data_IF_936940621424
#
_entry.id   IF_936940621424
#
_cell.length_a   1.000
_cell.length_b   1.000
_cell.length_c   1.000
_cell.angle_alpha   90.00
_cell.angle_beta   90.00
_cell.angle_gamma   90.00
#
_symmetry.space_group_name_H-M   'P 1'
#
loop_
_entity.id
_entity.type
_entity.pdbx_description
1 polymer ?
#
# COMPACT_ATOMS: atom_id res chain seq x y z
N UNK A 1 15.86 8.26 -27.16
CA UNK A 1 16.07 7.98 -25.73
C UNK A 1 15.10 7.88 -25.12
N UNK A 2 14.39 6.51 -24.36
CA UNK A 2 13.09 6.78 -23.95
C UNK A 2 12.93 7.56 -23.05
N UNK A 3 11.70 8.06 -22.71
CA UNK A 3 11.19 8.89 -21.91
C UNK A 3 11.26 8.13 -20.17
N UNK A 4 10.35 7.03 -20.67
CA UNK A 4 9.74 6.78 -19.17
C UNK A 4 11.00 6.03 -18.13
N UNK A 5 12.13 5.36 -18.67
CA UNK A 5 13.67 4.85 -18.01
C UNK A 5 13.74 6.70 -17.24
N UNK A 6 13.93 7.16 -18.18
CA UNK A 6 14.40 8.38 -17.68
C UNK A 6 13.78 8.70 -16.63
N UNK A 7 12.16 9.38 -16.91
CA UNK A 7 11.86 9.77 -15.44
C UNK A 7 11.37 8.94 -14.29
N UNK A 8 11.74 7.34 -14.86
CA UNK A 8 11.34 6.74 -13.20
C UNK A 8 13.37 7.03 -12.42
N UNK A 9 13.92 6.97 -13.35
CA UNK A 9 15.30 7.24 -13.01
C UNK A 9 15.37 8.84 -11.70
N UNK A 10 15.15 9.87 -12.73
CA UNK A 10 14.59 10.96 -12.25
C UNK A 10 13.46 11.16 -10.89
N UNK A 11 12.68 9.89 -10.82
CA UNK A 11 12.28 9.91 -9.43
C UNK A 11 13.29 9.10 -8.18
N UNK A 12 13.80 8.18 -8.71
CA UNK A 12 14.83 7.35 -8.10
C UNK A 12 15.52 8.20 -7.33
N UNK A 13 16.41 9.27 -8.21
CA UNK A 13 17.45 10.03 -7.65
C UNK A 13 16.55 11.62 -6.54
N UNK A 14 15.59 11.86 -7.39
CA UNK A 14 14.63 12.51 -6.22
C UNK A 14 14.01 12.02 -4.95
N UNK A 15 13.50 10.87 -4.95
CA UNK A 15 13.81 10.08 -3.91
C UNK A 15 14.87 10.16 -2.63
N UNK A 16 15.95 10.10 -3.20
CA UNK A 16 17.33 9.79 -2.40
C UNK A 16 17.84 10.63 -2.31
N UNK A 17 17.33 11.83 -2.65
CA UNK A 17 18.11 13.43 -2.06
C UNK A 17 17.98 13.72 -0.80
N UNK A 18 18.66 14.14 -0.44
CA UNK A 18 18.60 15.20 1.12
C UNK A 18 17.64 16.50 0.67
N UNK A 19 17.54 16.22 -0.16
CA UNK A 19 16.43 18.04 -0.17
C UNK A 19 15.28 17.65 -0.99
N UNK A 20 14.67 16.35 -0.64
CA UNK A 20 13.67 15.42 -1.65
C UNK A 20 12.10 16.31 -0.38
N UNK A 21 11.91 17.00 -1.43
CA UNK A 21 10.15 17.33 -0.88
C UNK A 21 9.22 16.85 -1.24
N UNK A 22 7.82 16.96 -0.49
CA UNK A 22 6.68 16.62 -0.81
C UNK A 22 6.18 17.14 -2.79
N UNK A 23 6.35 18.18 -3.13
CA UNK A 23 6.08 18.71 -3.92
C UNK A 23 7.57 17.81 -5.32
N UNK A 24 8.38 17.97 -4.57
CA UNK A 24 9.63 16.95 -6.07
C UNK A 24 9.38 15.92 -6.27
N UNK A 25 9.02 15.19 -5.36
CA UNK A 25 8.11 13.80 -5.56
C UNK A 25 7.40 13.76 -6.71
N UNK A 26 5.90 14.82 -5.82
CA UNK A 26 5.08 14.62 -6.71
C UNK A 26 4.93 15.14 -8.42
N UNK A 27 5.71 15.73 -8.41
CA UNK A 27 6.67 16.54 -9.96
C UNK A 27 6.96 15.31 -10.59
N UNK A 28 7.96 14.55 -10.01
CA UNK A 28 8.79 13.45 -10.65
C UNK A 28 7.86 12.29 -10.91
N UNK A 29 6.66 12.08 -9.99
CA UNK A 29 5.83 10.92 -10.03
C UNK A 29 4.93 11.56 -11.63
N UNK A 30 4.15 12.77 -11.51
CA UNK A 30 3.63 13.21 -12.86
C UNK A 30 4.32 13.06 -14.22
N UNK A 31 5.69 13.27 -13.95
CA UNK A 31 6.76 13.28 -15.36
C UNK A 31 6.58 11.14 -15.75
N UNK A 32 6.72 10.54 -14.64
CA UNK A 32 6.13 9.15 -14.98
C UNK A 32 4.92 8.91 -15.74
N UNK A 33 4.00 9.40 -14.42
CA UNK A 33 2.27 9.36 -15.38
C UNK A 33 2.39 9.33 -16.56
N UNK A 34 2.88 10.65 -17.00
CA UNK A 34 2.93 11.03 -18.64
C UNK A 34 3.89 10.15 -19.55
N UNK A 35 4.81 9.94 -18.60
CA UNK A 35 5.62 8.83 -20.04
C UNK A 35 5.15 7.00 -19.73
N UNK A 36 4.25 6.90 -19.01
CA UNK A 36 3.92 5.62 -19.39
C UNK A 36 2.84 5.69 -20.66
N UNK A 37 2.16 6.58 -20.80
CA UNK A 37 0.81 6.01 -22.03
C UNK A 37 2.15 6.24 -23.52
N UNK A 38 1.64 5.02 -23.87
CA UNK A 38 2.63 4.70 -25.65
C UNK A 38 3.88 4.52 -24.96
N UNK A 39 4.26 3.88 -24.18
CA UNK A 39 5.40 2.96 -23.78
C UNK A 39 5.51 2.01 -24.12
N UNK A 40 7.13 1.23 -24.77
CA UNK A 40 7.13 0.04 -25.35
C UNK A 40 6.83 -0.62 -23.56
N UNK A 41 7.17 -2.34 -24.26
CA UNK A 41 7.21 -3.26 -23.09
C UNK A 41 8.31 -3.35 -22.22
N UNK A 42 9.65 -3.18 -23.25
CA UNK A 42 10.89 -2.91 -22.76
C UNK A 42 11.21 -1.81 -21.75
N UNK A 43 10.87 -0.29 -22.30
CA UNK A 43 10.89 0.52 -21.01
C UNK A 43 9.78 0.47 -19.95
N UNK A 44 8.22 -0.30 -19.96
CA UNK A 44 7.68 -0.35 -18.99
C UNK A 44 8.46 -1.23 -18.21
N UNK A 45 9.18 -2.31 -18.39
CA UNK A 45 10.20 -3.79 -17.77
C UNK A 45 11.01 -2.90 -17.13
N UNK A 46 11.93 -1.96 -17.57
CA UNK A 46 12.70 -1.28 -17.22
C UNK A 46 12.73 0.16 -16.36
N UNK A 47 11.29 0.55 -16.21
CA UNK A 47 11.04 1.30 -15.30
C UNK A 47 10.16 0.42 -14.05
N UNK A 48 9.69 -0.59 -14.20
CA UNK A 48 9.82 -1.94 -12.85
C UNK A 48 10.81 -2.11 -12.29
N UNK A 49 11.89 -1.95 -12.90
CA UNK A 49 13.00 -2.81 -12.25
C UNK A 49 13.21 -1.02 -11.37
N UNK A 50 13.24 -0.19 -12.36
CA UNK A 50 13.87 1.00 -11.18
C UNK A 50 12.73 1.03 -9.89
N UNK A 51 11.61 1.03 -10.20
CA UNK A 51 10.38 0.65 -9.35
C UNK A 51 10.75 0.24 -7.98
N UNK A 52 11.30 -1.31 -8.53
CA UNK A 52 11.77 -2.13 -7.55
C UNK A 52 13.08 -2.00 -6.43
N UNK A 53 13.63 -1.10 -7.15
CA UNK A 53 14.99 -0.53 -6.56
C UNK A 53 14.85 0.60 -5.52
N UNK A 54 13.55 0.98 -6.01
CA UNK A 54 12.98 2.16 -4.92
C UNK A 54 12.82 1.58 -3.56
N UNK A 55 11.57 0.36 -4.03
CA UNK A 55 10.49 -0.03 -3.13
C UNK A 55 11.77 -1.19 -1.92
N UNK A 56 12.99 -1.71 -2.59
CA UNK A 56 13.47 -2.16 -1.81
C UNK A 56 15.20 -1.22 -1.15
N UNK A 57 14.84 0.12 -0.95
CA UNK A 57 15.95 0.69 -0.33
C UNK A 57 15.09 1.28 0.77
N UNK A 58 15.27 1.12 2.01
CA UNK A 58 14.94 1.38 3.52
C UNK A 58 15.07 2.74 3.74
N UNK A 59 15.70 3.31 2.96
CA UNK A 59 16.23 4.90 3.20
C UNK A 59 15.23 6.10 2.64
N UNK A 60 14.23 5.56 1.58
CA UNK A 60 14.27 6.38 0.62
C UNK A 60 12.64 6.78 1.42
N UNK A 61 12.26 7.64 1.03
CA UNK A 61 11.31 8.62 2.03
C UNK A 61 9.56 7.19 2.36
N UNK A 62 8.91 7.46 2.74
CA UNK A 62 7.88 7.07 2.88
C UNK A 62 6.70 7.27 2.11
N UNK A 63 6.47 8.44 1.70
CA UNK A 63 5.64 9.36 0.70
C UNK A 63 5.89 8.91 -0.42
N UNK A 64 7.10 8.44 -0.91
CA UNK A 64 7.64 7.56 -2.51
C UNK A 64 7.05 5.97 -2.50
N UNK A 65 7.09 5.22 -1.05
CA UNK A 65 6.74 4.36 -1.28
C UNK A 65 5.49 3.87 -1.37
N UNK A 66 4.39 4.58 -1.55
CA UNK A 66 2.72 4.71 -1.55
C UNK A 66 3.23 4.85 -3.17
N UNK A 67 3.65 5.77 -3.79
CA UNK A 67 3.47 6.38 -5.32
C UNK A 67 4.41 5.92 -5.87
N UNK A 68 5.20 4.97 -5.78
CA UNK A 68 6.08 3.89 -6.30
C UNK A 68 4.84 2.67 -6.34
N UNK A 69 4.47 2.22 -5.18
CA UNK A 69 3.26 1.26 -5.35
C UNK A 69 2.30 1.36 -6.58
N UNK A 70 1.29 2.62 -6.36
CA UNK A 70 0.82 3.07 -7.30
C UNK A 70 1.14 3.25 -8.96
N UNK A 71 2.45 3.29 -9.25
CA UNK A 71 2.97 3.06 -10.41
C UNK A 71 3.39 2.49 -11.03
N UNK A 72 4.08 1.09 -10.26
CA UNK A 72 3.73 0.00 -10.28
C UNK A 72 2.82 -0.62 -11.08
N UNK A 73 1.98 -0.55 -10.03
CA UNK A 73 0.63 -0.98 -10.79
C UNK A 73 0.17 -0.58 -12.32
N UNK A 74 0.00 0.75 -12.26
CA UNK A 74 0.01 1.47 -13.68
C UNK A 74 0.80 1.01 -14.63
N UNK A 75 2.22 0.78 -14.26
CA UNK A 75 3.06 0.09 -15.54
C UNK A 75 2.56 -1.60 -15.96
N UNK A 76 1.96 -2.16 -14.79
CA UNK A 76 1.44 -3.40 -15.45
C UNK A 76 0.62 -3.59 -15.92
N UNK A 77 -0.46 -2.17 -15.89
CA UNK A 77 -1.48 -1.87 -16.22
C UNK A 77 -1.79 -2.10 -17.82
N UNK A 78 -0.17 -1.39 -18.23
CA UNK A 78 0.45 -0.60 -19.43
C UNK A 78 0.82 -2.22 -19.89
N UNK A 79 1.56 -2.90 -19.62
CA UNK A 79 1.80 -4.60 -20.31
C UNK A 79 3.16 -4.94 -19.53
N UNK A 80 3.45 -4.00 -18.20
CA UNK A 80 4.42 -4.56 -17.89
C UNK A 80 4.49 -5.59 -16.80
N UNK A 81 5.78 -6.56 -16.89
CA UNK A 81 5.99 -7.86 -16.41
C UNK A 81 5.72 -7.52 -15.00
N UNK A 82 4.59 -7.96 -13.79
CA UNK A 82 4.05 -8.19 -12.83
C UNK A 82 5.19 -8.49 -11.54
N UNK A 83 6.03 -9.60 -12.15
CA UNK A 83 7.34 -10.25 -11.38
C UNK A 83 8.42 -9.65 -11.11
N UNK A 84 8.73 -8.45 -11.80
CA UNK A 84 9.87 -7.76 -11.63
C UNK A 84 9.82 -6.81 -10.40
N UNK A 85 8.43 -6.75 -9.68
CA UNK A 85 8.17 -5.78 -8.64
C UNK A 85 7.57 -6.81 -7.73
N UNK A 86 7.17 -8.14 -7.72
CA UNK A 86 5.73 -8.81 -7.22
C UNK A 86 6.21 -8.82 -5.88
N UNK A 87 7.72 -9.65 -5.92
CA UNK A 87 8.06 -9.92 -4.59
C UNK A 87 8.15 -8.93 -3.54
N UNK A 88 8.84 -8.17 -3.73
CA UNK A 88 9.02 -6.98 -2.59
C UNK A 88 7.68 -6.06 -2.40
N UNK A 89 6.79 -6.26 -3.30
CA UNK A 89 5.26 -5.65 -3.10
C UNK A 89 4.75 -6.40 -2.14
N UNK A 90 4.85 -7.90 -2.01
CA UNK A 90 4.53 -9.22 -1.42
C UNK A 90 5.17 -8.58 -0.03
N UNK A 91 6.42 -9.00 0.33
CA UNK A 91 6.73 -8.35 1.44
C UNK A 91 6.04 -7.35 2.52
N UNK A 92 6.47 -5.97 1.78
CA UNK A 92 6.28 -4.66 1.69
C UNK A 92 4.70 -4.54 2.51
N UNK A 93 4.10 -5.38 1.65
CA UNK A 93 2.57 -5.08 1.89
C UNK A 93 1.93 -6.21 2.88
N UNK A 94 2.94 -7.42 3.39
CA UNK A 94 2.83 -8.42 4.67
C UNK A 94 3.34 -6.92 5.92
N UNK A 95 4.53 -6.87 5.80
CA UNK A 95 5.20 -6.25 6.96
C UNK A 95 3.82 -4.98 7.40
N UNK A 96 3.21 -4.03 6.35
CA UNK A 96 2.67 -2.95 6.43
C UNK A 96 0.90 -3.20 6.87
N UNK A 97 0.56 -4.45 6.44
CA UNK A 97 -0.68 -4.76 7.52
C UNK A 97 -1.17 -5.53 8.72
N UNK A 98 0.52 -6.24 8.86
CA UNK A 98 0.55 -6.80 10.35
C UNK A 98 0.96 -5.41 11.18
N UNK A 99 2.01 -4.69 10.94
CA UNK A 99 2.16 -3.29 11.43
C UNK A 99 0.96 -2.40 12.00
N UNK A 100 0.13 -2.28 10.88
CA UNK A 100 -1.19 -1.72 11.13
C UNK A 100 -2.72 -2.29 11.97
N UNK A 101 -2.57 -3.72 11.84
CA UNK A 101 -3.07 -4.50 12.84
C UNK A 101 -2.85 -4.29 14.04
N UNK A 102 -1.61 -4.87 14.28
CA UNK A 102 -0.74 -4.67 15.51
C UNK A 102 -1.46 -2.99 16.63
N UNK A 103 -0.56 -2.45 15.59
CA UNK A 103 -1.02 -1.00 15.96
C UNK A 103 -2.77 -0.77 16.41
N UNK A 104 -3.47 -0.67 15.22
CA UNK A 104 -5.19 -0.82 15.32
C UNK A 104 -5.30 -1.09 16.83
N UNK A 105 -4.62 -2.85 17.56
CA UNK A 105 -5.27 -3.65 18.83
C UNK A 105 -4.63 -2.58 20.22
N UNK A 106 -3.93 -1.95 19.78
CA UNK A 106 -2.82 -1.42 20.83
C UNK A 106 -3.61 -0.36 21.53
N UNK A 107 -3.47 0.72 19.80
CA UNK A 107 -4.45 2.01 20.33
C UNK A 107 -6.10 2.01 21.21
N UNK A 108 -6.85 0.66 20.81
CA UNK A 108 -7.94 0.56 21.25
C UNK A 108 -8.05 -0.33 22.36
N UNK A 109 -6.83 -0.65 23.20
CA UNK A 109 -6.30 -0.73 24.38
C UNK A 109 -6.60 0.22 25.26
N UNK A 110 -5.76 0.80 24.94
CA UNK A 110 -5.24 2.70 25.14
C UNK A 110 -7.07 2.95 25.52
N UNK A 111 -7.52 3.36 24.70
CA UNK A 111 -8.81 4.21 24.50
C UNK A 111 -10.18 3.38 24.99
N UNK A 112 -10.24 2.10 25.68
CA UNK A 112 -10.80 1.38 26.38
C UNK A 112 -9.83 1.70 27.94
N UNK A 113 -9.07 1.66 28.45
CA UNK A 113 -8.58 1.74 29.24
C UNK A 113 -8.59 3.08 29.86
N UNK A 114 -8.46 4.08 29.18
CA UNK A 114 -8.39 5.45 29.43
C UNK A 114 -10.02 6.33 29.39
N UNK A 115 -11.23 5.20 29.63
CA UNK A 115 -12.52 5.43 29.50
C UNK A 115 -12.80 6.03 28.35
N UNK A 116 -12.32 6.63 27.38
CA UNK A 116 -12.28 7.19 25.88
C UNK A 116 -13.18 6.92 25.50
N UNK A 117 -13.41 5.58 25.14
CA UNK A 117 -14.47 4.37 24.22
C UNK A 117 -14.61 3.44 25.54
N UNK A 118 -16.15 3.25 25.31
CA UNK A 118 -16.67 2.09 26.09
C UNK A 118 -17.08 1.05 25.10
N UNK A 119 -17.00 0.47 25.06
CA UNK A 119 -17.74 -0.94 24.04
C UNK A 119 -18.78 -0.76 24.72
N UNK A 120 -19.94 -1.40 24.06
CA UNK A 120 -20.86 -1.71 24.55
C UNK A 120 -21.42 -3.55 24.44
N UNK A 121 -21.60 -4.07 25.56
CA UNK A 121 -21.32 -5.62 26.04
C UNK A 121 -21.64 -6.21 25.02
N UNK A 122 -21.23 -7.26 24.18
CA UNK A 122 -21.35 -7.94 22.86
C UNK A 122 -20.88 -7.74 21.82
N UNK A 123 -20.77 -6.19 21.64
CA UNK A 123 -20.51 -5.54 20.51
C UNK A 123 -19.36 -5.41 19.82
N UNK A 124 -19.13 -5.53 18.83
CA UNK A 124 -17.95 -5.31 17.81
C UNK A 124 -17.52 -3.98 18.19
N UNK A 125 -16.63 -3.45 18.41
CA UNK A 125 -15.91 -1.83 18.26
C UNK A 125 -15.83 -1.66 16.42
N UNK A 126 -16.80 -0.67 16.17
CA UNK A 126 -17.24 -0.36 15.04
C UNK A 126 -16.36 1.14 15.29
N UNK A 127 -15.12 1.26 14.15
CA UNK A 127 -14.60 2.29 13.94
C UNK A 127 -15.64 3.41 13.58
N UNK A 128 -16.07 4.86 14.30
CA UNK A 128 -16.87 5.49 13.72
C UNK A 128 -15.56 6.46 13.21
N UNK A 129 -16.25 7.52 12.11
CA UNK A 129 -15.46 8.64 11.90
C UNK A 129 -14.66 9.50 12.98
N UNK A 130 -15.35 9.98 14.67
CA UNK A 130 -15.03 10.50 15.56
C UNK A 130 -13.68 9.65 16.42
N UNK A 131 -14.50 8.24 16.25
CA UNK A 131 -13.25 7.46 16.98
C UNK A 131 -11.87 7.52 15.98
N UNK A 132 -12.39 7.29 14.37
CA UNK A 132 -10.64 7.21 13.71
C UNK A 132 -9.81 8.53 13.86
N UNK A 133 -10.57 10.16 14.03
CA UNK A 133 -9.77 11.00 14.12
C UNK A 133 -8.82 11.41 15.11
N UNK A 134 -9.56 11.06 16.56
CA UNK A 134 -8.84 11.02 17.96
C UNK A 134 -7.91 9.65 17.67
N UNK A 135 -7.75 8.90 17.20
CA UNK A 135 -6.77 7.73 17.15
C UNK A 135 -6.20 8.31 16.22
N UNK A 136 -5.98 8.88 15.43
CA UNK A 136 -5.10 9.46 14.18
C UNK A 136 -4.02 10.42 14.81
N UNK A 137 -4.47 11.15 16.06
CA UNK A 137 -3.93 12.11 16.57
C UNK A 137 -3.24 11.17 17.50
N UNK A 138 -3.29 10.15 18.57
CA UNK A 138 -2.65 9.60 19.30
C UNK A 138 -1.95 8.58 18.23
N UNK A 139 -2.23 8.47 17.01
CA UNK A 139 -1.45 7.85 16.06
C UNK A 139 0.09 8.35 16.09
N UNK A 140 0.01 9.83 15.69
CA UNK A 140 1.17 9.83 14.97
C UNK A 140 2.10 10.50 16.47
N UNK A 141 1.08 10.37 16.94
CA UNK A 141 2.27 10.68 18.36
C UNK A 141 3.22 9.10 18.87
N UNK A 142 2.83 7.78 18.38
CA UNK A 142 3.12 6.97 19.11
C UNK A 142 4.19 6.39 18.00
N UNK A 143 3.51 5.94 16.96
CA UNK A 143 4.30 5.44 15.36
C UNK A 143 3.63 6.34 14.42
N UNK A 144 4.61 7.43 13.72
CA UNK A 144 4.14 7.69 12.96
C UNK A 144 4.10 6.81 11.36
N UNK A 145 4.44 5.99 11.24
CA UNK A 145 4.67 5.22 10.45
C UNK A 145 3.72 4.45 10.25
N UNK A 146 2.83 3.72 11.26
CA UNK A 146 1.71 3.12 10.98
C UNK A 146 0.40 4.08 11.05
N UNK A 147 0.54 5.24 11.74
CA UNK A 147 -0.20 6.58 11.81
C UNK A 147 -0.29 6.81 10.21
N UNK A 148 0.59 6.75 9.11
CA UNK A 148 0.62 7.52 8.11
C UNK A 148 0.01 6.24 6.95
N UNK A 149 0.18 4.55 7.36
CA UNK A 149 -0.07 3.65 6.30
C UNK A 149 -1.22 3.54 6.99
N UNK A 150 -1.96 3.70 8.19
CA UNK A 150 -3.47 3.49 8.44
C UNK A 150 -4.17 4.92 7.69
N UNK A 151 -3.93 6.11 7.29
CA UNK A 151 -4.27 7.19 6.83
C UNK A 151 -4.40 6.56 5.12
N UNK A 152 -3.33 6.31 4.54
CA UNK A 152 -3.51 6.04 3.23
C UNK A 152 -3.00 4.36 2.92
N UNK A 153 -3.64 3.82 4.01
CA UNK A 153 -3.75 2.11 3.49
C UNK A 153 -5.13 2.10 2.56
N UNK A 154 -6.03 2.63 2.07
CA UNK A 154 -6.90 1.78 0.62
C UNK A 154 -5.77 2.25 -0.24
N UNK A 155 -5.16 3.30 -0.97
CA UNK A 155 -4.52 3.52 -1.97
C UNK A 155 -3.19 2.71 -2.18
N UNK A 156 -2.46 2.59 -0.99
CA UNK A 156 -1.05 2.30 -1.22
C UNK A 156 -1.63 0.20 -0.99
N UNK A 157 -2.32 -0.10 -0.25
CA UNK A 157 -2.75 -1.79 -0.49
C UNK A 157 -3.69 -2.09 -1.19
N UNK A 158 -4.21 -1.30 -2.15
CA UNK A 158 -5.38 -1.82 -3.44
C UNK A 158 -4.22 -0.97 -4.37
N UNK A 159 -3.39 -0.54 -4.68
CA UNK A 159 -2.38 -0.79 -5.60
C UNK A 159 -1.49 -2.00 -5.82
N UNK A 160 -0.82 -2.26 -4.64
CA UNK A 160 -0.07 -3.40 -4.36
C UNK A 160 -0.91 -4.73 -4.34
N UNK A 161 -2.32 -5.06 -3.80
CA UNK A 161 -2.96 -6.13 -4.36
C UNK A 161 -3.27 -6.01 -5.91
N UNK A 162 -3.80 -5.01 -6.43
CA UNK A 162 -4.16 -5.23 -7.33
C UNK A 162 -2.92 -5.48 -8.71
N UNK A 163 -1.78 -4.78 -8.40
CA UNK A 163 0.19 -5.77 -8.45
C UNK A 163 -0.30 -7.08 -8.97
N UNK A 164 -0.52 -7.81 -7.31
CA UNK A 164 0.10 -8.99 -7.13
C UNK A 164 -1.10 -9.95 -7.80
N UNK A 165 -1.99 -9.68 -7.76
CA UNK A 165 -3.22 -10.48 -8.41
C UNK A 165 -3.13 -10.72 -9.93
N UNK A 166 -2.15 -9.60 -10.61
CA UNK A 166 -1.24 -9.97 -12.21
C UNK A 166 -0.19 -10.84 -12.18
N UNK A 167 0.23 -11.21 -10.77
CA UNK A 167 0.89 -11.75 -10.72
C UNK A 167 0.64 -13.52 -10.43
N UNK A 168 0.35 -14.59 -11.39
CA UNK A 168 -0.14 -15.51 -10.81
C UNK A 168 0.95 -16.64 -10.47
N UNK A 169 2.20 -16.53 -10.58
CA UNK A 169 3.35 -17.97 -10.47
C UNK A 169 3.41 -17.21 -8.80
N UNK A 170 3.57 -15.46 -8.36
CA UNK A 170 4.20 -15.54 -7.07
C UNK A 170 2.64 -15.74 -6.20
N UNK A 171 1.67 -16.15 -6.56
CA UNK A 171 0.41 -15.82 -5.91
C UNK A 171 1.14 -17.94 -5.46
N UNK A 172 1.13 -18.80 -6.57
CA UNK A 172 1.36 -19.79 -6.70
C UNK A 172 2.18 -20.29 -5.45
N UNK A 173 3.67 -19.87 -5.44
CA UNK A 173 4.67 -20.02 -5.24
C UNK A 173 4.57 -19.16 -3.68
N UNK A 174 3.81 -18.36 -3.35
CA UNK A 174 3.63 -17.89 -1.74
C UNK A 174 2.37 -17.90 -1.92
N UNK A 175 1.93 -19.14 -1.56
CA UNK A 175 0.35 -18.88 -1.02
C UNK A 175 -0.03 -18.55 0.59
N UNK A 176 0.91 -18.77 0.94
CA UNK A 176 0.92 -18.43 2.97
C UNK A 176 1.19 -16.68 2.35
N UNK A 177 1.48 -16.33 1.48
CA UNK A 177 1.89 -14.54 1.70
C UNK A 177 0.54 -14.19 1.58
N UNK A 178 -0.04 -14.52 -0.04
CA UNK A 178 -1.32 -14.50 -0.20
C UNK A 178 -2.76 -14.32 0.06
N UNK A 179 -2.35 -15.57 1.40
CA UNK A 179 -3.49 -15.64 2.49
C UNK A 179 -3.54 -14.54 3.29
N UNK A 180 -2.26 -14.52 3.95
CA UNK A 180 -2.45 -13.23 4.83
C UNK A 180 -2.57 -12.05 4.21
N UNK A 181 -2.56 -11.68 3.03
CA UNK A 181 -2.96 -10.49 2.22
C UNK A 181 -4.62 -10.09 2.56
N UNK A 182 -5.04 -11.25 2.10
CA UNK A 182 -6.54 -11.70 2.08
C UNK A 182 -7.36 -11.78 3.41
N UNK A 183 -6.40 -11.79 4.33
CA UNK A 183 -6.79 -12.34 5.92
C UNK A 183 -6.90 -10.63 6.21
N UNK A 184 -5.75 -10.18 6.23
CA UNK A 184 -5.38 -8.44 6.87
C UNK A 184 -6.11 -7.86 6.01
N UNK A 185 -6.81 -7.78 5.23
CA UNK A 185 -7.65 -7.00 4.32
C UNK A 185 -8.90 -7.05 4.79
N UNK A 186 -9.35 -8.26 4.95
CA UNK A 186 -11.04 -8.83 5.64
C UNK A 186 -10.63 -8.11 6.89
N UNK A 187 -9.68 -8.12 7.94
CA UNK A 187 -9.61 -8.31 9.43
C UNK A 187 -9.99 -6.45 9.40
N UNK A 188 -8.78 -5.33 8.72
CA UNK A 188 -8.64 -4.26 8.69
C UNK A 188 -10.46 -3.18 7.90
N UNK A 189 -10.79 -4.18 6.68
CA UNK A 189 -12.09 -4.07 6.45
C UNK A 189 -13.37 -4.24 7.25
N UNK A 190 -13.23 -4.95 8.15
CA UNK A 190 -14.26 -5.76 9.18
C UNK A 190 -13.66 -4.45 10.21
N UNK A 191 -12.73 -3.80 10.53
CA UNK A 191 -12.75 -2.61 11.39
C UNK A 191 -13.16 -1.43 10.89
N UNK A 192 -13.19 -1.07 9.64
CA UNK A 192 -13.35 -0.05 8.84
C UNK A 192 -14.61 0.64 8.25
N UNK A 193 -14.86 -0.78 7.43
CA UNK A 193 -15.96 -0.81 6.43
C UNK A 193 -17.48 -1.62 6.57
N UNK A 194 -17.46 -2.22 7.83
CA UNK A 194 -18.37 -3.00 7.56
C UNK A 194 -18.83 -4.30 6.24
N UNK A 195 -19.56 -4.98 6.35
CA UNK A 195 -19.76 -6.23 5.19
C UNK A 195 -20.08 -5.65 3.88
N UNK A 196 -19.89 -4.03 3.59
CA UNK A 196 -20.14 -3.72 2.29
C UNK A 196 -18.41 -3.16 1.37
N UNK A 197 -17.88 -3.42 1.43
CA UNK A 197 -16.31 -2.89 0.95
C UNK A 197 -16.18 -3.57 -0.21
N UNK A 198 -15.52 -3.44 -0.93
CA UNK A 198 -14.75 -3.44 -2.35
C UNK A 198 -14.43 -4.80 -1.74
N UNK A 199 -13.71 -5.21 -0.98
CA UNK A 199 -12.50 -6.34 -0.68
C UNK A 199 -13.72 -7.69 -0.16
N UNK A 200 -14.41 -6.88 0.58
CA UNK A 200 -15.41 -8.14 0.70
C UNK A 200 -16.28 -8.92 -0.51
N UNK A 201 -16.89 -7.82 -1.39
CA UNK A 201 -16.93 -7.87 -2.26
C UNK A 201 -16.87 -8.42 -3.83
N UNK A 202 -15.18 -8.77 -4.19
CA UNK A 202 -14.42 -9.21 -4.75
C UNK A 202 -14.00 -10.76 -4.70
N UNK A 203 -12.98 -10.52 -3.15
CA UNK A 203 -12.84 -11.80 -2.66
C UNK A 203 -14.19 -12.85 -2.69
N UNK A 204 -15.51 -13.01 -2.29
CA UNK A 204 -16.58 -13.87 -2.06
C UNK A 204 -16.58 -14.22 -3.49
N UNK A 205 -16.65 -13.66 -4.73
CA UNK A 205 -16.72 -13.85 -6.26
C UNK A 205 -15.41 -14.68 -6.18
N UNK A 206 -14.29 -14.17 -6.13
CA UNK A 206 -12.89 -15.59 -6.47
C UNK A 206 -13.01 -17.01 -5.69
N UNK A 207 -13.69 -16.44 -4.72
CA UNK A 207 -14.20 -17.92 -3.83
C UNK A 207 -15.32 -18.63 -4.05
N UNK A 208 -16.29 -18.32 -5.10
CA UNK A 208 -17.44 -18.86 -5.58
C UNK A 208 -16.98 -19.48 -6.96
N UNK A 209 -16.07 -19.53 -7.56
CA UNK A 209 -15.00 -20.00 -8.76
C UNK A 209 -14.13 -21.29 -8.51
#
# INVERSE_FOLDING_TARGET
>A
MSVLPEAMTKLSETARSPEATTDLINQAVQGVEEAITGAGVEDLNQALTIAQDILADERVHRLVTQKVTELTQKLVEAGGDPLLTGWTLLMLLGESLTGSIQYCQTVMADAIGSGRVTPAEGEPLVMTNELAELYLQAMMQRDPYVAWLFYNWPSYSFAAVAHIERAPELRTQHPENTQLLLNASKKLDQIFGGPASYLTTELEKNNAS
#
